data_IF_918095470611
#
_entry.id   IF_918095470611
#
_cell.length_a   1.000
_cell.length_b   1.000
_cell.length_c   1.000
_cell.angle_alpha   90.00
_cell.angle_beta   90.00
_cell.angle_gamma   90.00
#
_symmetry.space_group_name_H-M   'P 1'
#
loop_
_entity.id
_entity.type
_entity.pdbx_description
1 polymer ?
#
# COMPACT_ATOMS: atom_id res chain seq x y z
N UNK A 1 16.83 10.39 1.44
CA UNK A 1 17.52 11.33 0.58
C UNK A 1 18.81 10.65 0.37
N UNK A 2 18.39 10.29 -1.31
CA UNK A 2 19.42 9.78 -2.61
C UNK A 2 21.10 10.91 -2.54
N UNK A 3 22.25 10.42 -1.68
CA UNK A 3 22.77 11.20 -1.90
C UNK A 3 23.46 11.42 -3.06
N UNK A 4 23.32 12.45 -3.98
CA UNK A 4 23.67 12.61 -5.50
C UNK A 4 25.11 12.37 -5.56
N UNK A 5 26.15 11.50 -5.61
CA UNK A 5 27.73 11.95 -5.51
C UNK A 5 28.09 12.25 -7.08
N UNK A 6 28.90 13.13 -7.41
CA UNK A 6 29.39 14.21 -8.84
C UNK A 6 30.47 13.03 -8.54
N UNK A 7 30.57 12.73 -10.56
CA UNK A 7 31.48 12.18 -11.08
C UNK A 7 32.80 12.57 -10.84
N UNK A 8 33.84 12.14 -11.16
CA UNK A 8 34.76 13.33 -10.89
C UNK A 8 35.49 13.53 -12.41
N UNK A 9 35.78 14.86 -12.66
CA UNK A 9 35.96 15.51 -13.83
C UNK A 9 36.79 14.88 -14.57
N UNK A 10 36.74 14.50 -16.15
CA UNK A 10 37.58 14.04 -16.86
C UNK A 10 38.89 14.59 -16.79
N UNK A 11 39.66 13.57 -17.11
CA UNK A 11 41.30 13.94 -17.73
C UNK A 11 42.11 13.36 -18.78
N UNK A 12 43.06 14.30 -19.12
CA UNK A 12 44.18 14.23 -20.30
C UNK A 12 45.00 13.06 -19.80
N UNK A 13 44.57 12.13 -20.50
CA UNK A 13 45.43 10.83 -20.47
C UNK A 13 47.13 10.85 -21.02
N UNK A 14 47.52 11.63 -21.83
CA UNK A 14 48.82 12.28 -22.49
C UNK A 14 49.11 13.26 -21.64
N UNK A 15 48.57 13.45 -21.05
CA UNK A 15 49.58 14.58 -19.88
C UNK A 15 49.90 14.28 -18.32
N UNK A 16 48.56 13.39 -17.96
CA UNK A 16 48.34 13.04 -16.49
C UNK A 16 49.74 11.85 -16.18
N UNK A 17 50.50 12.43 -15.14
CA UNK A 17 51.47 11.24 -14.35
C UNK A 17 50.01 9.86 -13.92
N UNK A 18 50.81 8.70 -13.77
CA UNK A 18 50.60 7.93 -13.10
C UNK A 18 49.43 7.77 -11.83
N UNK A 19 50.27 8.59 -11.20
CA UNK A 19 49.25 8.62 -9.74
C UNK A 19 47.95 9.09 -9.81
N UNK A 20 47.93 10.61 -10.71
CA UNK A 20 46.92 10.96 -10.79
C UNK A 20 45.68 10.36 -11.72
N UNK A 21 46.12 9.14 -12.46
CA UNK A 21 45.47 8.66 -13.32
C UNK A 21 44.52 7.77 -12.33
N UNK A 22 45.38 7.08 -11.63
CA UNK A 22 44.97 6.09 -10.43
C UNK A 22 43.84 6.61 -9.35
N UNK A 23 44.59 7.91 -8.91
CA UNK A 23 43.50 8.92 -7.98
C UNK A 23 42.25 8.91 -8.62
N UNK A 24 42.21 9.09 -10.11
CA UNK A 24 40.69 9.64 -10.88
C UNK A 24 39.74 8.07 -11.03
N UNK A 25 40.37 6.89 -11.22
CA UNK A 25 40.12 5.62 -11.47
C UNK A 25 40.04 5.02 -10.25
N UNK A 26 40.24 5.42 -8.87
CA UNK A 26 39.91 5.28 -7.54
C UNK A 26 38.20 5.85 -7.58
N UNK A 27 38.43 7.15 -7.68
CA UNK A 27 37.45 8.28 -7.32
C UNK A 27 36.16 7.58 -8.44
N UNK A 28 36.38 7.62 -9.71
CA UNK A 28 35.52 6.67 -10.96
C UNK A 28 34.04 5.77 -10.25
N UNK A 29 35.38 4.58 -9.84
CA UNK A 29 34.68 3.22 -9.38
C UNK A 29 34.23 3.81 -7.67
N UNK A 30 34.67 4.33 -6.68
CA UNK A 30 33.57 4.61 -5.74
C UNK A 30 32.28 5.72 -6.18
N UNK A 31 32.50 6.09 -6.82
CA UNK A 31 31.39 7.16 -7.12
C UNK A 31 30.13 6.26 -7.81
N UNK A 32 30.29 4.95 -8.53
CA UNK A 32 30.02 4.02 -9.17
C UNK A 32 29.55 3.21 -8.49
N UNK A 33 29.76 2.84 -7.30
CA UNK A 33 29.44 2.09 -6.16
C UNK A 33 28.85 2.52 -5.42
N UNK A 34 28.55 3.83 -5.53
CA UNK A 34 27.81 4.67 -4.21
C UNK A 34 26.72 4.80 -5.04
N UNK A 35 26.61 5.12 -5.95
CA UNK A 35 25.55 5.37 -6.68
C UNK A 35 24.42 4.29 -6.74
N UNK A 36 25.20 2.98 -7.10
CA UNK A 36 24.70 1.65 -6.91
C UNK A 36 24.11 1.07 -5.94
N UNK A 37 24.79 1.66 -4.70
CA UNK A 37 24.31 1.20 -3.38
C UNK A 37 22.96 2.39 -2.83
N UNK A 38 23.10 3.97 -3.38
CA UNK A 38 22.30 4.79 -3.50
C UNK A 38 21.03 4.53 -4.15
N UNK A 39 21.03 3.50 -5.23
CA UNK A 39 20.11 3.82 -5.95
C UNK A 39 19.10 2.40 -5.34
N UNK A 40 19.80 1.50 -4.81
CA UNK A 40 19.20 -0.01 -4.08
C UNK A 40 18.41 0.12 -2.87
N UNK A 41 19.07 1.50 -1.89
CA UNK A 41 18.31 2.20 -0.99
C UNK A 41 16.98 2.96 -1.29
N UNK A 42 16.81 3.62 -2.51
CA UNK A 42 15.97 4.26 -2.55
C UNK A 42 14.78 3.22 -3.10
N UNK A 43 15.08 2.52 -4.08
CA UNK A 43 14.14 1.02 -4.69
C UNK A 43 13.66 0.60 -3.29
N UNK A 44 14.36 0.10 -2.43
CA UNK A 44 14.21 -0.82 -0.80
C UNK A 44 12.92 0.60 -0.29
N UNK A 45 13.12 1.41 -0.21
CA UNK A 45 12.71 2.74 1.10
C UNK A 45 11.46 2.77 -0.21
N UNK A 46 11.43 2.83 -1.57
CA UNK A 46 10.09 2.82 -1.92
C UNK A 46 9.26 2.03 -1.85
N UNK A 47 9.66 0.19 -2.10
CA UNK A 47 9.27 -0.63 -1.66
C UNK A 47 8.22 -1.43 -0.70
N UNK A 48 9.60 -0.52 0.06
CA UNK A 48 8.82 -0.94 1.83
C UNK A 48 7.52 0.11 2.01
N UNK A 49 7.68 1.01 1.51
CA UNK A 49 6.18 1.97 1.38
C UNK A 49 5.42 1.77 0.65
N UNK A 50 5.37 1.38 -0.18
CA UNK A 50 4.72 0.36 -1.00
C UNK A 50 3.97 -0.48 -0.37
N UNK A 51 4.86 -1.49 0.20
CA UNK A 51 4.24 -2.68 1.08
C UNK A 51 3.53 -2.25 2.58
N UNK A 52 3.66 -1.31 3.04
CA UNK A 52 2.87 -0.23 4.20
C UNK A 52 1.33 0.10 3.61
N UNK A 53 1.46 0.95 2.42
CA UNK A 53 0.09 1.10 1.59
C UNK A 53 -1.02 0.08 1.19
N UNK A 54 0.06 -1.24 0.93
CA UNK A 54 -0.78 -2.47 0.22
C UNK A 54 -1.90 -2.80 1.93
N UNK A 55 -1.11 -3.20 3.26
CA UNK A 55 -1.47 -3.29 4.44
C UNK A 55 -2.23 -2.43 4.55
N UNK A 56 -2.19 -1.21 4.59
CA UNK A 56 -3.10 -0.51 5.14
C UNK A 56 -4.37 -0.49 4.68
N UNK A 57 -4.61 -0.57 2.62
CA UNK A 57 -5.75 -1.14 2.11
C UNK A 57 -6.03 -1.92 2.43
N UNK A 58 -5.34 -3.58 2.76
CA UNK A 58 -6.17 -4.66 3.20
C UNK A 58 -6.95 -4.50 4.15
N UNK A 59 -6.70 -3.72 5.42
CA UNK A 59 -7.42 -3.20 6.77
C UNK A 59 -8.41 -2.71 6.03
N UNK A 60 -8.46 -1.36 5.65
CA UNK A 60 -9.49 -1.12 5.27
C UNK A 60 -10.63 -2.02 4.45
N UNK A 61 -10.09 -2.50 3.87
CA UNK A 61 -11.33 -3.38 3.13
C UNK A 61 -11.85 -4.43 4.15
N UNK A 62 -10.95 -4.77 4.74
CA UNK A 62 -11.66 -5.99 5.77
C UNK A 62 -12.86 -5.18 7.02
N UNK A 63 -12.51 -4.18 7.03
CA UNK A 63 -13.00 -3.04 8.00
C UNK A 63 -14.40 -2.84 7.44
N UNK A 64 -14.34 -2.70 5.97
CA UNK A 64 -15.81 -1.94 4.84
C UNK A 64 -16.35 -3.08 4.70
N UNK A 65 -15.88 -4.63 4.84
CA UNK A 65 -16.84 -5.89 4.84
C UNK A 65 -17.49 -6.06 5.87
N UNK A 66 -16.59 -5.78 6.93
CA UNK A 66 -17.52 -5.80 8.35
C UNK A 66 -18.55 -5.00 8.49
N UNK A 67 -18.84 -4.04 8.09
CA UNK A 67 -19.32 -2.77 8.57
C UNK A 67 -20.61 -3.31 7.31
N UNK A 68 -20.45 -3.70 6.38
CA UNK A 68 -21.68 -4.40 5.25
C UNK A 68 -22.04 -5.49 6.17
N UNK A 69 -21.68 -6.43 6.46
CA UNK A 69 -22.22 -7.62 7.31
C UNK A 69 -23.36 -6.69 8.22
N UNK A 70 -23.21 -5.62 9.36
CA UNK A 70 -23.77 -5.04 10.15
C UNK A 70 -24.98 -4.71 9.94
N UNK A 71 -25.63 -4.27 9.02
CA UNK A 71 -26.57 -3.95 8.29
C UNK A 71 -27.91 -4.57 8.21
N UNK A 72 -27.36 -5.95 8.37
CA UNK A 72 -28.47 -7.17 7.82
C UNK A 72 -28.93 -7.80 9.43
N UNK A 73 -29.89 -6.88 9.81
CA UNK A 73 -31.04 -7.54 11.19
C UNK A 73 -31.29 -6.66 12.11
N UNK A 74 -32.15 -5.94 12.47
CA UNK A 74 -32.85 -5.31 13.53
C UNK A 74 -34.31 -6.47 13.76
N UNK A 75 -33.84 -7.14 14.88
CA UNK A 75 -34.66 -8.23 14.88
C UNK A 75 -35.65 -7.26 16.41
N UNK A 76 -37.21 -7.12 15.25
CA UNK A 76 -38.26 -6.20 16.33
C UNK A 76 -38.30 -6.73 17.55
N UNK A 77 -37.69 -6.12 18.35
CA UNK A 77 -38.33 -6.70 20.34
C UNK A 77 -39.88 -6.24 19.96
N UNK A 78 -40.82 -7.63 20.68
CA UNK A 78 -41.81 -7.76 21.12
C UNK A 78 -42.72 -6.43 21.09
N UNK A 79 -43.92 -6.59 20.26
CA UNK A 79 -45.28 -5.47 20.41
C UNK A 79 -45.36 -5.22 19.06
N UNK A 80 -46.66 -6.05 18.35
CA UNK A 80 -47.33 -5.31 16.88
C UNK A 80 -46.36 -5.62 15.67
N UNK A 81 -47.18 -6.28 14.73
CA UNK A 81 -46.20 -7.45 13.63
C UNK A 81 -45.00 -6.43 13.08
N UNK A 82 -44.25 -6.89 13.14
CA UNK A 82 -42.82 -6.49 12.16
C UNK A 82 -42.92 -6.42 10.62
N UNK A 83 -42.59 -5.49 10.58
CA UNK A 83 -42.30 -5.44 8.67
C UNK A 83 -41.12 -6.24 8.41
N UNK A 84 -41.26 -6.61 7.25
CA UNK A 84 -40.48 -7.84 6.57
C UNK A 84 -39.20 -6.69 6.36
N UNK A 85 -37.94 -7.72 6.88
CA UNK A 85 -36.67 -7.26 6.31
C UNK A 85 -36.29 -7.00 5.27
N UNK A 86 -35.72 -5.90 4.73
CA UNK A 86 -35.01 -5.41 3.47
C UNK A 86 -34.15 -6.96 3.56
N UNK A 87 -34.48 -7.71 2.22
CA UNK A 87 -33.44 -8.59 1.82
C UNK A 87 -32.13 -7.87 1.35
N UNK A 88 -30.80 -8.53 2.07
CA UNK A 88 -29.81 -8.40 2.07
C UNK A 88 -29.37 -9.00 0.89
N UNK A 89 -28.41 -8.46 -0.17
CA UNK A 89 -27.94 -9.22 -1.17
C UNK A 89 -27.69 -10.23 -1.81
N UNK A 90 -28.00 -10.81 -2.67
CA UNK A 90 -27.93 -12.64 -3.05
C UNK A 90 -28.84 -13.59 -1.89
N UNK A 91 -29.45 -13.11 -1.18
CA UNK A 91 -30.49 -14.39 -0.36
C UNK A 91 -31.95 -14.06 -0.52
N UNK A 92 -32.33 -14.57 -0.87
CA UNK A 92 -34.15 -14.70 -0.53
C UNK A 92 -34.30 -13.61 0.17
N UNK A 93 -35.43 -12.80 -0.56
CA UNK A 93 -35.77 -12.03 -0.12
C UNK A 93 -37.04 -12.50 1.30
N UNK A 94 -36.92 -11.65 1.96
CA UNK A 94 -38.15 -11.95 3.69
C UNK A 94 -39.54 -11.69 2.97
N UNK A 95 -39.89 -12.75 3.58
CA UNK A 95 -41.80 -12.85 3.67
C UNK A 95 -42.03 -11.68 4.92
N UNK A 96 -42.74 -11.07 4.31
CA UNK A 96 -43.53 -10.26 5.35
C UNK A 96 -44.51 -10.70 6.21
N UNK A 97 -44.62 -10.39 7.35
CA UNK A 97 -45.40 -10.85 8.31
C UNK A 97 -46.51 -10.35 7.86
N UNK A 98 -47.44 -11.30 8.18
CA UNK A 98 -48.97 -11.39 8.31
C UNK A 98 -49.38 -10.46 9.91
N UNK A 99 -50.20 -9.81 9.44
CA UNK A 99 -50.60 -8.97 11.29
C UNK A 99 -51.41 -9.42 11.94
N UNK A 100 -51.29 -9.65 13.36
CA UNK A 100 -52.30 -10.68 14.02
C UNK A 100 -53.18 -10.04 14.27
N UNK A 101 -54.30 -10.95 13.81
CA UNK A 101 -55.98 -11.24 14.12
C UNK A 101 -56.27 -11.03 15.66
N UNK A 102 -57.14 -9.98 15.96
CA UNK A 102 -57.80 -9.37 17.04
C UNK A 102 -58.46 -10.68 17.42
N UNK A 103 -57.93 -10.69 18.88
CA UNK A 103 -58.95 -11.75 20.13
C UNK A 103 -58.91 -10.73 21.31
#
# INVERSE_FOLDING_TARGET
MSQQTTFPAPINLSTAGTDNILQWLVAAVTHVNQQAVSNTQHFNTELAAAGAAVNTLQTLVNQLLAAQGSTGGTGGSSGTGGTGGTGGSSSTGGTGGTGGSSG
#
